data_IF_284313688706
#
_entry.id   IF_284313688706
#
_cell.length_a   1.000
_cell.length_b   1.000
_cell.length_c   1.000
_cell.angle_alpha   90.00
_cell.angle_beta   90.00
_cell.angle_gamma   90.00
#
_symmetry.space_group_name_H-M   'P 1'
#
loop_
_entity.id
_entity.type
_entity.pdbx_description
1 polymer ?
#
# COMPACT_ATOMS: atom_id res chain seq x y z
N UNK A 1 1.73 -8.31 8.77
CA UNK A 1 2.74 -7.88 8.05
C UNK A 1 4.21 -7.47 8.68
N UNK A 2 4.95 -8.40 8.07
CA UNK A 2 6.31 -8.15 9.10
C UNK A 2 7.64 -8.06 8.13
N UNK A 3 8.65 -6.54 8.36
CA UNK A 3 9.95 -6.64 7.36
C UNK A 3 10.61 -7.92 7.26
N UNK A 4 10.58 -8.28 5.75
CA UNK A 4 11.05 -9.23 5.10
C UNK A 4 10.18 -9.93 3.83
N UNK A 5 8.85 -9.69 4.77
CA UNK A 5 7.77 -10.32 4.10
C UNK A 5 7.55 -9.53 2.42
N UNK A 6 7.38 -10.17 1.66
CA UNK A 6 7.01 -10.09 0.01
C UNK A 6 5.38 -10.26 -0.24
N UNK A 7 5.48 -8.13 -0.46
CA UNK A 7 3.45 -8.33 -0.58
C UNK A 7 3.87 -7.51 -2.54
N UNK A 8 2.42 -7.68 -2.79
CA UNK A 8 2.00 -7.19 -4.01
C UNK A 8 0.78 -5.79 -3.81
N UNK A 9 1.38 -5.14 -5.03
CA UNK A 9 0.48 -4.35 -4.34
C UNK A 9 -0.52 -4.09 -5.58
N UNK A 10 -1.52 -3.43 -4.96
CA UNK A 10 -2.96 -3.95 -6.10
C UNK A 10 -3.88 -2.52 -5.79
N UNK A 11 -4.41 -2.11 -7.22
CA UNK A 11 -5.07 -0.73 -7.07
C UNK A 11 -6.32 -1.06 -7.47
N UNK A 12 -7.96 -0.50 -6.50
CA UNK A 12 -8.59 -0.74 -6.18
C UNK A 12 -9.32 0.34 -6.95
N UNK A 13 -10.39 0.16 -7.59
CA UNK A 13 -11.14 1.34 -8.25
C UNK A 13 -12.75 1.13 -8.00
N UNK A 14 -13.24 2.07 -8.15
CA UNK A 14 -14.57 1.67 -8.09
C UNK A 14 -15.76 2.67 -9.47
N UNK A 15 -15.80 2.20 -10.16
CA UNK A 15 -16.74 2.40 -11.54
C UNK A 15 -18.45 2.15 -11.74
N UNK A 16 -18.57 2.23 -12.72
CA UNK A 16 -20.28 2.26 -12.84
C UNK A 16 -20.50 0.72 -12.61
N UNK A 17 -19.34 -0.09 -13.15
CA UNK A 17 -19.24 -1.91 -13.31
C UNK A 17 -19.31 -2.35 -11.88
N UNK A 18 -18.75 -1.83 -11.14
CA UNK A 18 -18.53 -2.28 -9.65
C UNK A 18 -17.04 -1.90 -9.28
N UNK A 19 -16.56 -3.10 -8.42
CA UNK A 19 -15.27 -2.61 -8.09
C UNK A 19 -14.05 -3.27 -8.98
N UNK A 20 -13.12 -2.76 -9.47
CA UNK A 20 -12.05 -3.24 -9.84
C UNK A 20 -10.76 -3.06 -9.33
N UNK A 21 -10.42 -4.05 -9.63
CA UNK A 21 -8.88 -4.47 -9.15
C UNK A 21 -7.70 -4.60 -10.09
N UNK A 22 -6.77 -4.16 -10.06
CA UNK A 22 -5.16 -4.19 -11.02
C UNK A 22 -4.38 -4.20 -9.82
N UNK A 23 -3.28 -5.60 -9.96
CA UNK A 23 -2.00 -5.01 -9.73
C UNK A 23 -1.22 -4.91 -10.57
N UNK A 24 -0.67 -3.86 -9.63
CA UNK A 24 0.37 -3.14 -10.17
C UNK A 24 2.01 -3.01 -10.15
N UNK A 25 2.34 -3.36 -9.10
CA UNK A 25 3.42 -4.40 -8.90
C UNK A 25 3.14 -5.52 -7.68
N UNK A 26 4.60 -6.20 -8.13
CA UNK A 26 4.32 -7.88 -7.63
C UNK A 26 5.81 -7.48 -6.61
N UNK A 27 5.75 -9.04 -5.83
CA UNK A 27 6.35 -9.31 -5.03
C UNK A 27 8.04 -8.54 -4.63
N UNK A 28 7.17 -7.02 -3.73
CA UNK A 28 7.68 -6.26 -3.66
C UNK A 28 8.47 -6.62 -2.04
N UNK A 29 9.55 -6.08 -1.70
CA UNK A 29 10.59 -6.67 -0.21
C UNK A 29 9.86 -5.50 1.23
N UNK A 30 9.40 -6.28 1.93
CA UNK A 30 8.48 -5.60 2.97
C UNK A 30 10.37 -4.76 4.25
N UNK A 31 10.50 -3.45 3.56
CA UNK A 31 11.67 -2.66 4.61
C UNK A 31 11.19 -2.36 6.36
N UNK A 32 9.63 -1.55 5.98
CA UNK A 32 9.89 -1.31 7.55
C UNK A 32 8.11 -1.29 7.47
N UNK A 33 7.62 -1.72 8.42
CA UNK A 33 6.14 -1.45 9.05
C UNK A 33 5.89 -0.15 10.14
N UNK A 34 4.86 0.77 10.11
CA UNK A 34 5.11 1.64 11.21
C UNK A 34 3.14 1.47 11.36
N UNK A 35 3.11 1.54 12.46
CA UNK A 35 1.51 1.37 13.52
C UNK A 35 1.22 2.41 14.11
N UNK A 36 0.84 3.72 13.94
CA UNK A 36 0.39 4.94 14.55
C UNK A 36 -1.42 4.93 15.57
N UNK A 37 -1.58 4.83 16.53
CA UNK A 37 -2.80 4.60 16.83
C UNK A 37 -2.65 6.10 17.17
N UNK A 38 -3.72 6.91 16.75
CA UNK A 38 -4.19 7.91 17.07
C UNK A 38 -5.18 7.76 18.34
N UNK A 39 -4.63 8.37 19.28
CA UNK A 39 -5.48 8.09 20.91
C UNK A 39 -6.59 9.25 21.25
N UNK A 40 -6.70 10.17 20.38
CA UNK A 40 -7.15 11.54 21.09
C UNK A 40 -8.42 11.45 19.91
N UNK A 41 -8.79 10.13 19.52
CA UNK A 41 -9.96 10.14 18.68
C UNK A 41 -10.71 8.60 19.29
N UNK A 42 -11.77 9.23 19.65
CA UNK A 42 -12.87 8.61 20.25
C UNK A 42 -13.10 6.97 19.33
N UNK A 43 -13.29 7.09 18.40
CA UNK A 43 -12.80 5.94 17.12
C UNK A 43 -11.80 5.64 16.82
N UNK A 44 -10.97 5.02 17.95
CA UNK A 44 -9.74 4.01 18.00
C UNK A 44 -9.23 3.98 16.26
N UNK A 45 -8.67 4.63 15.47
CA UNK A 45 -8.35 4.16 13.92
C UNK A 45 -7.18 4.36 14.01
N UNK A 46 -6.32 2.73 14.01
CA UNK A 46 -5.22 2.49 13.45
C UNK A 46 -4.87 2.49 11.85
N UNK A 47 -3.79 3.77 11.87
CA UNK A 47 -3.08 3.49 10.79
C UNK A 47 -1.68 2.71 10.42
N UNK A 48 -1.52 2.01 9.29
CA UNK A 48 -0.50 1.35 9.61
C UNK A 48 -0.04 1.18 7.92
N UNK A 49 1.10 1.99 8.03
CA UNK A 49 2.00 2.29 6.78
C UNK A 49 3.12 1.31 6.52
N UNK A 50 3.28 1.02 5.48
CA UNK A 50 4.32 -0.21 4.88
C UNK A 50 5.19 0.65 4.03
N UNK A 51 6.76 0.36 4.54
CA UNK A 51 7.50 0.78 3.93
C UNK A 51 8.40 0.07 2.73
N UNK A 52 8.36 -0.49 1.72
CA UNK A 52 8.56 -1.39 0.51
C UNK A 52 9.91 -0.91 -0.35
N UNK A 53 10.75 -1.66 -0.99
CA UNK A 53 11.57 -1.62 -1.34
C UNK A 53 11.46 -1.51 -2.86
N UNK A 54 11.53 -0.39 -3.54
CA UNK A 54 11.39 -0.64 -5.31
C UNK A 54 12.51 -0.22 -6.04
N UNK A 55 12.47 -0.32 -7.54
CA UNK A 55 13.27 -0.16 -8.19
C UNK A 55 12.99 1.10 -8.82
N UNK A 56 13.99 2.20 -9.63
CA UNK A 56 13.34 3.56 -9.87
C UNK A 56 12.00 2.97 -10.93
N UNK A 57 12.06 2.26 -11.69
CA UNK A 57 11.26 2.06 -12.34
C UNK A 57 9.68 1.81 -11.73
N UNK A 58 9.91 1.02 -11.08
CA UNK A 58 8.38 0.44 -9.93
C UNK A 58 8.07 1.64 -9.19
N UNK A 59 8.64 2.63 -8.96
CA UNK A 59 8.57 3.61 -7.81
C UNK A 59 8.05 4.88 -8.98
N UNK A 60 7.90 4.42 -9.71
CA UNK A 60 7.63 6.04 -11.07
C UNK A 60 6.24 5.52 -11.37
N UNK A 61 5.93 3.95 -11.67
CA UNK A 61 4.78 3.28 -11.86
C UNK A 61 4.11 3.61 -11.05
N UNK A 62 3.91 3.31 -9.50
CA UNK A 62 3.38 3.63 -8.55
C UNK A 62 2.93 5.00 -8.25
N UNK A 63 3.67 5.80 -8.41
CA UNK A 63 3.84 7.47 -8.68
C UNK A 63 2.44 7.68 -9.41
N UNK A 64 2.51 7.08 -10.75
CA UNK A 64 1.85 7.39 -11.49
C UNK A 64 0.28 7.04 -11.21
N UNK A 65 0.07 5.68 -10.51
CA UNK A 65 -1.16 5.11 -10.28
C UNK A 65 -1.88 5.72 -8.93
N UNK A 66 -1.17 6.81 -8.30
CA UNK A 66 -1.69 7.49 -7.56
C UNK A 66 -2.48 8.71 -7.72
N UNK A 67 -1.89 8.82 -9.17
CA UNK A 67 -2.96 10.22 -9.87
C UNK A 67 -4.60 9.89 -10.16
#
# INVERSE_FOLDING_TARGET
>A
MTPGDYVDVVLTSRDQRGLRAVTILQNLRVIGVDQQADELNEQAQVARTVTVEVTPNQGQKLALAQR
#
